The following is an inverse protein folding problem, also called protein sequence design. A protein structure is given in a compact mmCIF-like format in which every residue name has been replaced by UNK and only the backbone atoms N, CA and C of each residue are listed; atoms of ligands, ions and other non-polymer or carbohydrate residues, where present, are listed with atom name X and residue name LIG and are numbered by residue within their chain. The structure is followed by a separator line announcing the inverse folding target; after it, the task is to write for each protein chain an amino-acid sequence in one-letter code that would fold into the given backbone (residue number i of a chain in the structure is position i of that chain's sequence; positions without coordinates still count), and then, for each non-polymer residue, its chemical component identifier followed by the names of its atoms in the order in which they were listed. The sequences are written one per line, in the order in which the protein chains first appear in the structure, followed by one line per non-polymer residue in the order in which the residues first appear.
data_IF_461936995855
#
_entry.id   IF_461936995855
#
_cell.length_a   1.000
_cell.length_b   1.000
_cell.length_c   1.000
_cell.angle_alpha   90.00
_cell.angle_beta   90.00
_cell.angle_gamma   90.00
#
_symmetry.space_group_name_H-M   'P 1'
#
loop_
_entity.id
_entity.type
_entity.pdbx_description
1 polymer ?
#
# COMPACT_ATOMS: atom_id res chain seq x y z
N UNK A 1 10.08 4.43 -1.91
CA UNK A 1 9.65 4.11 -2.58
C UNK A 1 9.37 2.23 -2.87
N UNK A 2 7.83 2.32 -3.21
CA UNK A 2 7.23 1.24 -3.30
C UNK A 2 7.48 0.24 -4.77
N UNK A 3 8.40 -0.69 -5.04
CA UNK A 3 8.44 -1.39 -6.25
C UNK A 3 7.67 -2.64 -5.94
N UNK A 4 6.38 -2.50 -6.53
CA UNK A 4 5.02 -3.90 -6.73
C UNK A 4 6.11 -4.65 -7.75
N UNK A 5 6.19 -5.51 -7.43
CA UNK A 5 6.68 -7.10 -8.09
C UNK A 5 5.25 -8.07 -8.66
N UNK A 6 5.61 -8.09 -9.96
CA UNK A 6 4.40 -8.65 -10.47
C UNK A 6 5.27 -10.29 -11.09
N UNK A 7 4.63 -11.42 -10.23
CA UNK A 7 5.67 -12.48 -10.51
C UNK A 7 4.46 -13.38 -11.85
N UNK A 8 5.17 -13.12 -13.10
CA UNK A 8 4.50 -14.08 -14.09
C UNK A 8 5.05 -15.45 -13.93
N UNK A 9 4.02 -16.38 -13.95
CA UNK A 9 4.32 -18.05 -14.37
C UNK A 9 4.30 -18.16 -16.03
N UNK A 10 5.76 -18.72 -15.85
CA UNK A 10 6.25 -19.02 -17.43
C UNK A 10 5.69 -19.65 -18.42
N UNK A 11 4.90 -20.36 -17.96
CA UNK A 11 4.25 -21.69 -18.68
C UNK A 11 2.57 -21.21 -19.35
N UNK A 12 1.93 -20.00 -19.09
CA UNK A 12 0.89 -19.78 -19.25
C UNK A 12 0.58 -18.36 -19.71
N UNK A 13 1.68 -17.40 -19.33
CA UNK A 13 1.21 -15.87 -19.81
C UNK A 13 0.05 -15.46 -19.23
N UNK A 14 -0.68 -16.29 -19.06
CA UNK A 14 -1.88 -15.63 -17.49
C UNK A 14 -1.49 -15.13 -16.32
N UNK A 15 -1.97 -13.81 -16.11
CA UNK A 15 -1.85 -13.19 -14.53
C UNK A 15 -2.57 -14.48 -13.75
N UNK A 16 -2.28 -14.63 -13.43
CA UNK A 16 -3.24 -15.89 -12.51
C UNK A 16 -3.26 -15.17 -11.14
N UNK A 17 -2.28 -14.52 -10.25
CA UNK A 17 -2.82 -13.93 -8.90
C UNK A 17 -2.09 -12.75 -8.79
N UNK A 18 -2.74 -11.33 -8.32
CA UNK A 18 -1.93 -10.65 -7.49
C UNK A 18 -2.79 -10.95 -6.23
N UNK A 19 -2.17 -11.25 -5.61
CA UNK A 19 -2.21 -11.50 -3.84
C UNK A 19 -1.93 -12.88 -3.36
N UNK A 20 -1.96 -12.91 -2.31
CA UNK A 20 -1.13 -13.68 -0.99
C UNK A 20 -1.09 -15.80 -1.74
N UNK A 21 0.40 -15.47 -1.69
CA UNK A 21 1.37 -17.07 -1.32
C UNK A 21 0.81 -18.14 -0.22
N UNK A 22 -0.03 -18.78 -1.04
CA UNK A 22 -0.16 -20.25 -0.44
C UNK A 22 0.84 -20.69 -0.60
N UNK A 23 1.83 -21.05 -0.13
CA UNK A 23 2.71 -22.57 0.07
C UNK A 23 1.92 -23.88 0.31
N UNK A 24 2.24 -24.50 -1.48
CA UNK A 24 2.30 -25.80 -1.40
C UNK A 24 3.35 -26.51 -1.68
N UNK A 25 3.09 -27.38 -0.99
CA UNK A 25 4.99 -27.95 -0.16
C UNK A 25 4.87 -28.43 -1.99
N UNK A 26 6.50 -28.42 -2.10
CA UNK A 26 6.49 -28.30 -3.44
C UNK A 26 7.18 -30.03 -3.20
N UNK A 27 6.83 -30.98 -4.31
CA UNK A 27 7.27 -32.23 -4.94
C UNK A 27 7.11 -31.49 -6.35
N UNK A 28 8.86 -31.34 -7.22
CA UNK A 28 8.88 -31.31 -8.55
C UNK A 28 9.90 -29.85 -7.74
N UNK A 29 11.32 -30.22 -8.08
CA UNK A 29 11.90 -30.85 -9.19
C UNK A 29 11.90 -29.23 -10.18
N UNK A 30 13.07 -29.27 -10.73
CA UNK A 30 13.73 -28.06 -11.76
C UNK A 30 13.40 -26.46 -10.94
N UNK A 31 14.93 -25.26 -10.99
CA UNK A 31 15.03 -24.13 -11.12
C UNK A 31 14.20 -23.46 -11.45
N UNK A 32 13.07 -23.09 -11.28
CA UNK A 32 11.87 -22.24 -11.88
C UNK A 32 13.05 -20.19 -12.12
N UNK A 33 13.37 -20.03 -13.28
CA UNK A 33 14.26 -18.68 -13.59
C UNK A 33 12.94 -17.64 -13.23
N UNK A 34 12.57 -16.96 -12.48
CA UNK A 34 12.08 -15.92 -12.40
C UNK A 34 12.70 -14.77 -13.02
N UNK A 35 11.82 -14.31 -14.10
CA UNK A 35 12.06 -13.20 -14.92
C UNK A 35 11.74 -11.84 -13.98
N UNK A 36 12.51 -10.59 -13.79
CA UNK A 36 12.05 -9.71 -13.43
C UNK A 36 12.11 -8.82 -14.45
N UNK A 37 11.18 -8.37 -14.74
CA UNK A 37 10.84 -6.83 -15.75
C UNK A 37 10.69 -5.82 -14.84
N UNK A 38 12.45 -5.09 -15.21
CA UNK A 38 12.21 -3.81 -14.56
C UNK A 38 11.49 -2.54 -15.83
N UNK A 39 10.69 -1.64 -15.00
CA UNK A 39 10.02 0.02 -15.37
C UNK A 39 10.91 0.79 -15.66
N UNK A 40 12.13 0.50 -15.93
CA UNK A 40 13.32 1.49 -16.25
C UNK A 40 14.66 0.93 -15.81
N UNK A 41 15.41 1.59 -17.00
CA UNK A 41 16.98 0.87 -16.62
C UNK A 41 17.67 1.02 -15.52
N UNK A 42 17.64 -0.28 -15.11
CA UNK A 42 18.57 0.18 -13.43
C UNK A 42 19.85 1.07 -13.75
N UNK A 43 20.58 1.95 -12.95
CA UNK A 43 21.61 2.78 -12.74
C UNK A 43 22.53 2.18 -11.92
N UNK A 44 24.08 2.40 -12.70
CA UNK A 44 24.50 1.73 -11.92
C UNK A 44 25.32 1.23 -10.65
N UNK A 45 24.73 2.39 -9.77
CA UNK A 45 24.64 1.75 -8.33
C UNK A 45 23.59 0.58 -8.12
N UNK A 46 22.43 0.96 -8.50
CA UNK A 46 21.90 -0.50 -8.59
C UNK A 46 22.08 -1.65 -9.16
N UNK A 47 22.99 -1.42 -9.83
CA UNK A 47 23.69 -3.07 -10.62
C UNK A 47 24.43 -3.43 -9.39
N UNK A 48 25.50 -2.73 -8.92
CA UNK A 48 26.99 -2.62 -8.29
C UNK A 48 25.75 -3.06 -7.07
N UNK A 49 24.95 -2.68 -6.22
CA UNK A 49 24.11 -3.54 -5.02
C UNK A 49 23.86 -4.92 -5.64
N UNK A 50 23.01 -5.14 -6.86
CA UNK A 50 22.33 -6.42 -7.15
C UNK A 50 23.48 -7.36 -6.89
N UNK A 51 24.69 -7.06 -7.98
CA UNK A 51 26.06 -8.07 -8.42
C UNK A 51 26.92 -8.34 -6.37
N UNK A 52 26.77 -7.02 -5.84
CA UNK A 52 27.04 -7.48 -4.48
C UNK A 52 26.26 -8.38 -3.48
N UNK A 53 24.53 -8.19 -3.62
CA UNK A 53 24.04 -9.03 -3.10
C UNK A 53 23.65 -10.67 -3.99
N UNK A 54 24.46 -10.92 -5.25
CA UNK A 54 24.51 -11.99 -5.68
C UNK A 54 24.75 -13.19 -4.65
N UNK A 55 24.02 -14.23 -4.73
CA UNK A 55 24.04 -15.66 -3.89
C UNK A 55 24.04 -15.39 -2.19
N UNK A 56 23.57 -14.14 -1.62
CA UNK A 56 23.29 -13.97 -0.60
C UNK A 56 21.76 -14.32 -0.66
N UNK A 57 21.58 -15.84 0.88
CA UNK A 57 20.71 -16.31 1.25
C UNK A 57 20.30 -15.60 2.17
N UNK A 58 18.52 -14.54 1.67
CA UNK A 58 17.65 -13.84 2.84
C UNK A 58 16.78 -14.97 3.34
N UNK A 59 17.56 -15.53 5.04
CA UNK A 59 16.26 -16.41 5.90
C UNK A 59 15.26 -15.53 6.14
N UNK A 60 14.56 -15.51 5.78
CA UNK A 60 13.01 -14.81 6.23
C UNK A 60 12.29 -15.56 6.91
N UNK A 61 12.37 -14.99 8.38
CA UNK A 61 11.51 -15.64 9.72
C UNK A 61 10.13 -15.97 9.04
N UNK A 62 9.78 -17.50 9.36
CA UNK A 62 8.39 -17.80 8.91
C UNK A 62 7.15 -16.66 9.35
N UNK A 63 7.23 -15.97 10.56
CA UNK A 63 6.56 -14.91 11.12
C UNK A 63 7.27 -13.49 10.58
N UNK A 64 7.82 -13.74 9.66
CA UNK A 64 8.06 -11.88 9.40
C UNK A 64 6.61 -11.21 8.64
N UNK A 65 6.58 -10.11 8.98
CA UNK A 65 5.39 -9.53 8.65
C UNK A 65 5.64 -8.19 8.07
N UNK A 66 5.91 -8.58 6.67
CA UNK A 66 6.49 -6.99 6.18
C UNK A 66 5.25 -6.27 7.02
N UNK A 67 5.57 -5.19 7.45
CA UNK A 67 5.12 -4.06 8.35
C UNK A 67 4.12 -3.38 7.17
N UNK A 68 3.08 -2.77 7.34
CA UNK A 68 1.73 -1.95 6.81
C UNK A 68 2.44 -0.44 6.84
N UNK A 69 2.97 0.21 6.07
CA UNK A 69 3.11 1.22 5.98
C UNK A 69 1.94 2.29 6.80
N UNK A 70 1.94 2.93 7.66
CA UNK A 70 1.07 3.68 8.55
C UNK A 70 0.37 4.65 7.28
N UNK A 71 -0.94 4.49 7.99
CA UNK A 71 -1.65 5.78 7.20
C UNK A 71 -1.23 7.17 7.20
N UNK A 72 -0.60 7.58 8.28
CA UNK A 72 -0.14 8.70 7.74
C UNK A 72 0.74 9.42 7.06
N UNK A 73 1.73 7.87 6.64
CA UNK A 73 2.62 8.62 4.75
C UNK A 73 1.54 9.04 3.55
N UNK A 74 0.35 8.88 3.92
CA UNK A 74 -0.54 9.17 2.84
C UNK A 74 -1.78 10.44 3.50
N UNK A 75 -1.76 10.21 4.67
CA UNK A 75 -2.59 11.63 5.31
C UNK A 75 -1.95 12.46 5.80
N UNK A 76 -0.85 13.30 5.62
CA UNK A 76 0.27 14.07 5.74
C UNK A 76 -0.29 15.43 6.41
N UNK A 77 -1.27 15.73 6.05
CA UNK A 77 -2.32 16.92 6.60
C UNK A 77 -3.54 16.31 7.35
N UNK A 78 -3.83 16.09 8.46
CA UNK A 78 -5.22 15.61 9.20
C UNK A 78 -5.92 16.84 9.65
N UNK A 79 -5.45 18.30 9.34
CA UNK A 79 -6.62 19.23 9.24
C UNK A 79 -7.11 19.77 8.42
N UNK A 80 -8.09 19.19 7.77
CA UNK A 80 -8.63 19.61 6.66
C UNK A 80 -8.81 21.07 6.06
N UNK A 81 -9.23 21.67 6.90
CA UNK A 81 -9.69 23.01 7.33
C UNK A 81 -11.24 22.98 6.56
N UNK A 82 -11.63 24.06 6.42
CA UNK A 82 -13.12 24.01 5.68
C UNK A 82 -13.73 23.26 4.43
N UNK A 83 -14.68 22.26 4.83
CA UNK A 83 -15.02 21.53 4.13
C UNK A 83 -16.40 21.57 3.81
N UNK A 84 -17.16 20.86 2.31
CA UNK A 84 -17.62 21.05 2.08
C UNK A 84 -19.21 20.22 2.29
N UNK A 85 -19.82 20.02 2.86
CA UNK A 85 -20.99 18.73 3.78
C UNK A 85 -22.21 19.36 3.25
N UNK A 86 -23.24 18.34 2.59
CA UNK A 86 -24.48 18.55 2.43
C UNK A 86 -25.71 18.48 4.18
N UNK A 87 -24.85 17.96 4.98
CA UNK A 87 -25.40 17.74 5.92
C UNK A 87 -25.27 17.88 7.47
N UNK A 88 -25.31 17.64 8.84
CA UNK A 88 -24.89 18.27 10.01
C UNK A 88 -23.64 17.75 10.18
N UNK A 89 -23.39 16.02 9.53
CA UNK A 89 -22.34 15.62 9.64
C UNK A 89 -21.86 15.15 8.14
N UNK A 90 -20.43 15.06 7.57
CA UNK A 90 -19.70 14.59 6.28
C UNK A 90 -19.95 13.20 6.27
N UNK A 91 -20.48 13.07 4.39
CA UNK A 91 -20.65 11.42 4.25
C UNK A 91 -19.14 10.97 3.75
N UNK A 92 -19.00 9.58 3.83
CA UNK A 92 -17.69 8.79 3.42
C UNK A 92 -17.42 9.76 2.31
N UNK A 93 -18.12 10.34 1.05
CA UNK A 93 -17.26 10.75 0.20
C UNK A 93 -16.91 12.20 0.43
N UNK A 94 -17.87 12.66 1.26
CA UNK A 94 -17.25 13.95 1.19
C UNK A 94 -16.14 14.09 2.01
N UNK A 95 -15.85 13.55 2.77
CA UNK A 95 -14.80 12.57 4.11
C UNK A 95 -13.25 12.89 2.61
N UNK A 96 -13.35 11.38 1.66
CA UNK A 96 -12.64 11.17 0.96
C UNK A 96 -12.31 12.15 0.23
N UNK A 97 -13.17 13.21 -0.62
CA UNK A 97 -13.04 14.17 -1.37
C UNK A 97 -11.91 15.49 -0.64
N UNK A 98 -12.35 15.63 0.31
CA UNK A 98 -11.38 16.79 1.63
C UNK A 98 -10.35 16.31 1.99
N UNK A 99 -10.28 15.00 2.24
CA UNK A 99 -8.67 14.30 2.61
C UNK A 99 -7.56 14.48 0.96
N UNK A 100 -8.54 14.15 -0.03
CA UNK A 100 -7.82 13.74 -1.51
C UNK A 100 -6.98 15.67 -1.80
N UNK A 101 -8.21 16.36 -1.38
CA UNK A 101 -7.60 17.77 -1.49
C UNK A 101 -6.49 18.10 -0.82
N UNK A 102 -6.61 17.99 0.34
CA UNK A 102 -5.25 18.07 0.98
C UNK A 102 -3.80 17.26 0.87
N UNK A 103 -4.16 16.11 0.73
CA UNK A 103 -3.24 14.99 0.98
C UNK A 103 -3.22 14.34 -0.27
N UNK A 104 -2.95 14.66 -1.38
CA UNK A 104 -2.94 14.16 -3.23
C UNK A 104 -2.25 12.88 -3.11
N UNK A 105 -1.64 11.88 -2.31
CA UNK A 105 -1.32 11.12 -2.34
C UNK A 105 -2.44 9.71 -1.70
N UNK A 106 -3.21 10.23 -1.00
CA UNK A 106 -4.38 9.92 -0.47
C UNK A 106 -5.41 9.13 -1.70
N UNK A 107 -5.85 7.62 -1.72
CA UNK A 107 -6.99 7.08 -2.59
C UNK A 107 -7.87 6.93 -1.74
N UNK A 108 -9.09 7.30 -2.73
CA UNK A 108 -10.14 6.40 -2.20
C UNK A 108 -9.93 5.02 -1.90
N UNK A 109 -10.54 4.66 -0.37
CA UNK A 109 -10.69 3.26 0.16
C UNK A 109 -9.36 3.02 0.77
N UNK A 110 -8.34 4.31 0.70
CA UNK A 110 -7.33 3.88 1.63
C UNK A 110 -7.41 3.89 3.24
N UNK A 111 -8.54 4.66 3.91
CA UNK A 111 -8.87 4.68 4.95
C UNK A 111 -10.56 4.28 5.12
N UNK A 112 -10.96 3.82 6.30
CA UNK A 112 -12.64 3.69 6.97
C UNK A 112 -12.60 4.75 7.94
N UNK A 113 -13.84 5.23 7.93
CA UNK A 113 -13.89 6.23 8.89
C UNK A 113 -14.92 5.87 9.96
N UNK A 114 -14.80 6.21 11.24
CA UNK A 114 -15.62 5.86 12.41
C UNK A 114 -15.37 7.42 13.30
N UNK A 115 -16.89 7.24 14.19
CA UNK A 115 -16.58 8.18 14.52
C UNK A 115 -17.10 9.69 14.04
N UNK A 116 -17.72 10.31 12.94
CA UNK A 116 -18.20 10.97 12.27
C UNK A 116 -18.97 12.20 12.73
N UNK A 117 -18.55 13.22 13.03
CA UNK A 117 -18.66 14.47 13.73
C UNK A 117 -18.93 15.49 12.93
N UNK A 118 -19.93 16.68 12.94
CA UNK A 118 -19.85 17.61 12.74
C UNK A 118 -18.40 18.72 12.25
N UNK A 119 -17.42 18.31 13.33
CA UNK A 119 -15.65 19.22 13.41
C UNK A 119 -14.70 17.98 13.40
N UNK A 120 -14.96 16.40 13.32
CA UNK A 120 -14.10 15.47 13.42
C UNK A 120 -14.25 14.08 13.04
N UNK A 121 -13.48 13.39 12.42
CA UNK A 121 -13.42 11.63 12.82
C UNK A 121 -12.21 11.21 13.08
N UNK A 122 -12.27 9.33 12.63
CA UNK A 122 -11.55 9.32 13.23
C UNK A 122 -11.18 7.93 11.71
N UNK A 123 -10.02 8.26 10.88
CA UNK A 123 -9.77 7.55 9.84
C UNK A 123 -9.20 6.53 10.19
N UNK A 124 -9.01 5.51 9.83
CA UNK A 124 -8.47 3.75 9.86
C UNK A 124 -7.81 3.77 8.98
N UNK A 125 -6.26 3.03 8.85
CA UNK A 125 -6.35 2.98 7.78
C UNK A 125 -6.68 1.25 7.07
N UNK A 126 -6.51 1.05 5.29
CA UNK A 126 -7.62 0.05 5.49
C UNK A 126 -6.68 -1.40 5.72
N UNK A 127 -7.02 -2.41 5.91
CA UNK A 127 -6.61 -3.05 6.63
C UNK A 127 -5.15 -3.98 5.83
N UNK A 128 -5.96 -3.93 4.28
CA UNK A 128 -4.91 -4.79 3.12
C UNK A 128 -3.91 -3.26 2.70
N UNK A 129 -3.48 -2.88 3.21
CA UNK A 129 -2.81 -1.48 2.82
C UNK A 129 -2.13 -0.51 3.62
N UNK A 130 -2.72 -0.32 4.77
CA UNK A 130 -2.10 0.84 5.28
C UNK A 130 -2.38 0.49 7.26
N UNK A 131 -1.57 0.68 8.38
CA UNK A 131 -1.98 -0.06 9.19
C UNK A 131 -1.88 2.27 10.23
N UNK A 132 -2.55 1.77 11.45
CA UNK A 132 -2.66 2.51 12.16
C UNK A 132 -4.16 3.80 12.02
N UNK A 133 -4.03 4.95 12.96
CA UNK A 133 -5.31 5.98 12.60
C UNK A 133 -4.87 7.41 12.68
N UNK A 134 -5.62 7.74 11.86
CA UNK A 134 -5.38 9.29 11.59
C UNK A 134 -6.85 10.15 12.34
N UNK A 135 -6.68 10.83 13.41
CA UNK A 135 -7.81 11.93 14.07
C UNK A 135 -7.89 12.85 12.93
N UNK A 136 -8.78 12.98 12.13
CA UNK A 136 -8.81 14.23 11.20
C UNK A 136 -9.87 15.39 12.23
N UNK A 137 -9.41 16.89 11.85
CA UNK A 137 -10.39 18.02 12.02
C UNK A 137 -10.85 18.48 10.98
N UNK A 138 -11.99 19.24 10.66
CA UNK A 138 -12.57 20.34 9.79
C UNK A 138 -13.39 21.07 10.46
N UNK A 139 -14.49 21.83 9.64
CA UNK A 139 -15.43 22.37 9.75
C UNK A 139 -15.88 22.67 7.95
N UNK A 140 -17.28 23.14 8.74
CA UNK A 140 -18.41 23.49 7.50
C UNK A 140 -18.05 24.74 6.56
#
# INVERSE_FOLDING_TARGET
MDTIQQVLDNDTANPKWIGKVQYATPTILYPKTCKIILERQPTQTEITQAINNLNITYRVPTDYTIGKPALSTVITTPNLGQITMAGNTPTTAELETAIKAKNTNYQNGDATFSNITSTGTLATGNPNKYSGTVSLIYSK
#
